data_IF_296561406549
#
_entry.id   IF_296561406549
#
_cell.length_a   1.000
_cell.length_b   1.000
_cell.length_c   1.000
_cell.angle_alpha   90.00
_cell.angle_beta   90.00
_cell.angle_gamma   90.00
#
_symmetry.space_group_name_H-M   'P 1'
#
loop_
_entity.id
_entity.type
_entity.pdbx_description
1 polymer ?
#
# COMPACT_ATOMS: atom_id res chain seq x y z
N UNK A 1 -17.45 25.19 -15.50
CA UNK A 1 -16.11 24.73 -15.34
C UNK A 1 -16.14 23.81 -13.59
N UNK A 2 -15.96 23.46 -13.59
CA UNK A 2 -15.96 22.21 -11.72
C UNK A 2 -14.60 21.98 -11.78
N UNK A 3 -14.32 22.72 -10.73
CA UNK A 3 -12.81 22.79 -9.86
C UNK A 3 -13.08 21.32 -8.93
N UNK A 4 -12.01 20.66 -9.57
CA UNK A 4 -11.69 19.36 -8.81
C UNK A 4 -10.76 19.78 -7.70
N UNK A 5 -11.18 19.77 -6.31
CA UNK A 5 -10.30 19.98 -5.54
C UNK A 5 -9.50 18.73 -5.10
N UNK A 6 -8.35 19.31 -5.46
CA UNK A 6 -7.33 18.71 -4.65
C UNK A 6 -7.16 17.59 -3.31
N UNK A 7 -7.93 16.86 -3.10
CA UNK A 7 -7.57 15.89 -1.58
C UNK A 7 -6.70 14.80 -2.24
N UNK A 8 -5.92 14.80 -2.95
CA UNK A 8 -4.85 14.00 -3.31
C UNK A 8 -3.28 14.49 -2.57
N UNK A 9 -2.67 13.66 -1.48
CA UNK A 9 -1.85 13.55 -1.33
C UNK A 9 -1.35 12.40 -0.36
N UNK A 10 -2.12 12.14 0.90
CA UNK A 10 -1.68 10.86 1.44
C UNK A 10 -2.51 9.68 1.15
N UNK A 11 -3.84 9.52 0.75
CA UNK A 11 -4.56 7.95 0.00
C UNK A 11 -3.79 7.33 -0.96
N UNK A 12 -2.90 7.85 -1.54
CA UNK A 12 -2.08 6.99 -2.74
C UNK A 12 -0.40 6.75 -1.89
N UNK A 13 -0.03 7.30 -0.82
CA UNK A 13 1.42 7.51 -0.43
C UNK A 13 1.16 5.93 0.05
N UNK A 14 0.90 5.69 1.16
CA UNK A 14 1.05 4.34 0.95
C UNK A 14 1.18 2.82 0.23
N UNK A 15 0.44 3.14 -1.28
CA UNK A 15 1.04 2.24 -2.17
C UNK A 15 2.39 2.51 -3.05
N UNK A 16 2.81 3.78 -2.52
CA UNK A 16 4.23 3.90 -3.00
C UNK A 16 5.58 3.68 -1.91
N UNK A 17 4.98 3.69 -1.04
CA UNK A 17 6.04 3.33 0.33
C UNK A 17 5.84 1.79 0.43
N UNK A 18 5.19 1.11 -0.27
CA UNK A 18 5.21 -0.37 -0.01
C UNK A 18 6.38 -0.57 -1.30
N UNK A 19 5.69 -0.01 -2.39
CA UNK A 19 6.40 -0.38 -3.53
C UNK A 19 8.01 -0.18 -3.77
N UNK A 20 8.30 1.25 -2.63
CA UNK A 20 9.61 0.86 -2.71
C UNK A 20 10.29 0.91 -1.91
N UNK A 21 9.91 0.25 -0.98
CA UNK A 21 10.59 -0.87 -0.18
C UNK A 21 10.56 -2.35 -0.53
N UNK A 22 9.75 -2.97 -1.50
CA UNK A 22 10.18 -3.95 -2.05
C UNK A 22 10.89 -4.20 -3.08
N UNK A 23 11.18 -3.13 -4.07
CA UNK A 23 12.40 -3.42 -4.94
C UNK A 23 13.73 -3.41 -4.73
N UNK A 24 14.31 -2.41 -3.38
CA UNK A 24 15.08 -2.50 -2.86
C UNK A 24 15.69 -3.94 -2.07
N UNK A 25 14.67 -4.63 -1.31
CA UNK A 25 14.96 -6.07 -0.93
C UNK A 25 15.07 -6.60 -1.81
N UNK A 26 14.22 -6.87 -2.93
CA UNK A 26 14.26 -8.17 -3.82
C UNK A 26 15.74 -7.84 -4.81
N UNK A 27 16.14 -7.06 -4.92
CA UNK A 27 17.74 -6.95 -5.64
C UNK A 27 18.37 -6.86 -4.48
N UNK A 28 18.61 -6.82 -3.37
CA UNK A 28 19.72 -6.63 -2.82
C UNK A 28 19.63 -8.77 -2.14
N UNK A 29 18.34 -9.12 -1.76
CA UNK A 29 18.31 -10.69 -1.72
C UNK A 29 19.06 -11.27 -3.42
N UNK A 30 18.81 -10.76 -4.30
CA UNK A 30 19.03 -11.54 -5.53
C UNK A 30 20.50 -11.35 -5.93
N UNK A 31 21.13 -10.44 -4.92
CA UNK A 31 22.90 -10.12 -5.48
C UNK A 31 23.45 -11.17 -4.57
N UNK A 32 22.85 -11.25 -3.17
CA UNK A 32 23.58 -11.98 -2.67
C UNK A 32 23.63 -13.60 -2.92
N UNK A 33 21.81 -14.05 -3.60
CA UNK A 33 22.22 -15.31 -4.03
C UNK A 33 22.99 -15.38 -4.89
N UNK A 34 23.42 -14.10 -6.27
CA UNK A 34 24.40 -14.73 -6.95
C UNK A 34 25.16 -14.51 -6.83
N UNK A 35 25.67 -13.73 -5.95
CA UNK A 35 27.21 -14.10 -5.27
C UNK A 35 27.52 -14.87 -4.76
N UNK A 36 26.73 -15.27 -3.59
CA UNK A 36 26.91 -16.94 -2.92
C UNK A 36 27.05 -17.66 -4.34
N UNK A 37 26.29 -18.12 -5.20
CA UNK A 37 26.61 -19.17 -6.22
C UNK A 37 27.15 -19.09 -7.26
N UNK A 38 27.60 -17.62 -7.45
CA UNK A 38 28.77 -16.62 -8.52
C UNK A 38 30.15 -18.07 -7.47
N UNK A 39 30.28 -17.59 -6.21
CA UNK A 39 31.41 -17.90 -5.31
C UNK A 39 31.67 -19.65 -5.50
N UNK A 40 30.40 -20.22 -5.65
CA UNK A 40 30.34 -21.94 -5.69
C UNK A 40 31.15 -22.19 -6.92
N UNK A 41 30.86 -21.87 -8.03
CA UNK A 41 31.64 -22.19 -9.27
C UNK A 41 32.56 -21.70 -10.23
N UNK A 42 32.97 -20.06 -9.19
CA UNK A 42 33.95 -19.56 -10.06
C UNK A 42 34.79 -18.67 -8.96
N UNK A 43 34.62 -18.95 -7.84
CA UNK A 43 35.42 -18.38 -6.91
C UNK A 43 35.05 -16.87 -6.68
N UNK A 44 36.26 -16.43 -6.33
CA UNK A 44 36.17 -14.93 -5.88
C UNK A 44 35.85 -13.71 -7.77
N UNK A 45 36.37 -14.24 -8.48
CA UNK A 45 35.60 -14.17 -9.57
C UNK A 45 34.18 -14.28 -10.05
N UNK A 46 33.64 -15.28 -10.16
CA UNK A 46 32.58 -16.15 -10.82
C UNK A 46 31.59 -15.60 -9.09
N UNK A 47 31.97 -14.78 -8.01
CA UNK A 47 31.01 -13.95 -6.86
C UNK A 47 30.56 -12.70 -7.30
N UNK A 48 31.52 -11.97 -8.29
CA UNK A 48 31.23 -10.93 -9.17
C UNK A 48 30.33 -11.17 -10.22
N UNK A 49 30.46 -11.70 -10.55
CA UNK A 49 29.50 -11.97 -11.90
C UNK A 49 27.97 -12.04 -11.32
N UNK A 50 28.66 -13.30 -10.53
CA UNK A 50 26.79 -13.49 -9.89
C UNK A 50 26.35 -12.79 -8.84
N UNK A 51 27.17 -11.90 -8.82
CA UNK A 51 26.21 -10.97 -8.23
C UNK A 51 25.79 -9.42 -9.04
N UNK A 52 26.23 -9.75 -10.38
CA UNK A 52 25.99 -8.37 -11.37
C UNK A 52 24.80 -9.55 -11.98
N UNK A 53 24.79 -10.59 -12.08
CA UNK A 53 23.39 -11.40 -12.85
C UNK A 53 22.31 -11.52 -11.96
N UNK A 54 22.85 -11.42 -10.65
CA UNK A 54 21.74 -11.03 -9.27
C UNK A 54 21.11 -10.01 -9.13
N UNK A 55 21.26 -9.04 -9.32
CA UNK A 55 21.24 -7.61 -9.60
C UNK A 55 20.19 -7.24 -10.80
N UNK A 56 21.02 -7.90 -11.86
CA UNK A 56 19.79 -7.43 -12.96
C UNK A 56 18.35 -8.27 -13.41
N UNK A 57 18.40 -9.25 -12.50
CA UNK A 57 17.23 -10.69 -12.00
C UNK A 57 16.46 -10.14 -11.14
N UNK A 58 16.91 -9.46 -9.90
CA UNK A 58 16.34 -9.28 -8.82
C UNK A 58 16.02 -7.67 -9.18
N UNK A 59 16.25 -7.38 -10.45
CA UNK A 59 15.80 -5.94 -10.61
C UNK A 59 14.41 -5.91 -11.61
N UNK A 60 14.37 -7.49 -12.52
CA UNK A 60 13.63 -7.54 -13.18
C UNK A 60 12.48 -8.15 -12.67
N UNK A 61 12.19 -9.14 -11.65
CA UNK A 61 11.40 -9.58 -10.97
C UNK A 61 11.24 -8.70 -9.63
N UNK A 62 11.83 -7.68 -9.45
CA UNK A 62 11.04 -6.67 -8.55
C UNK A 62 10.07 -5.96 -8.98
N UNK A 63 10.82 -5.10 -10.35
CA UNK A 63 9.74 -4.49 -11.21
C UNK A 63 8.92 -5.25 -11.33
N UNK A 64 8.31 -6.19 -11.83
CA UNK A 64 7.44 -7.54 -11.76
C UNK A 64 6.22 -7.80 -10.52
N UNK A 65 6.76 -7.76 -9.70
CA UNK A 65 6.18 -7.65 -8.30
C UNK A 65 5.80 -6.33 -7.69
N UNK A 66 6.15 -5.58 -8.00
CA UNK A 66 5.87 -3.88 -7.94
C UNK A 66 4.30 -3.86 -8.82
N UNK A 67 4.40 -4.24 -10.23
CA UNK A 67 3.86 -4.39 -11.27
C UNK A 67 2.27 -4.76 -10.78
N UNK A 68 2.39 -6.29 -10.65
CA UNK A 68 1.22 -7.06 -9.55
C UNK A 68 0.62 -6.41 -8.45
N UNK A 69 1.42 -5.58 -7.55
CA UNK A 69 0.87 -5.34 -5.94
C UNK A 69 0.37 -3.97 -6.33
N UNK A 70 1.07 -3.28 -7.44
CA UNK A 70 0.02 -1.84 -8.31
C UNK A 70 -1.49 -1.74 -8.87
N UNK A 71 -1.37 -3.59 -9.64
CA UNK A 71 -2.65 -3.93 -9.98
C UNK A 71 -3.50 -4.59 -8.94
N UNK A 72 -2.74 -4.98 -7.85
CA UNK A 72 -4.22 -5.37 -6.92
C UNK A 72 -4.15 -4.72 -5.81
N UNK A 73 -3.92 -3.64 -5.47
CA UNK A 73 -4.25 -2.08 -5.38
C UNK A 73 -5.41 -1.75 -5.45
N UNK A 74 -4.46 -1.74 -7.03
CA UNK A 74 -6.12 -1.00 -7.81
C UNK A 74 -7.65 -1.89 -8.17
N UNK A 75 -7.08 -3.00 -7.84
CA UNK A 75 -8.43 -3.97 -8.00
C UNK A 75 -9.26 -3.69 -6.72
N UNK A 76 -8.16 -3.20 -5.54
CA UNK A 76 -9.08 -3.87 -4.09
C UNK A 76 -9.96 -2.11 -4.33
N UNK A 77 -9.39 -1.31 -4.82
CA UNK A 77 -9.82 0.39 -4.74
C UNK A 77 -11.27 0.36 -5.34
N UNK A 78 -11.52 -0.56 -6.72
CA UNK A 78 -12.31 -0.66 -7.15
C UNK A 78 -13.51 -1.55 -6.30
N UNK A 79 -13.00 -2.84 -5.78
CA UNK A 79 -13.89 -3.35 -4.94
C UNK A 79 -14.42 -2.66 -3.72
N UNK A 80 -13.81 -1.65 -3.20
CA UNK A 80 -14.73 -1.18 -1.90
C UNK A 80 -15.45 -0.40 -2.06
N UNK A 81 -16.94 -1.05 -1.77
CA UNK A 81 -17.93 0.02 -1.72
C UNK A 81 -17.62 1.13 -1.35
N UNK A 82 -18.39 2.07 -1.86
CA UNK A 82 -18.07 3.21 -0.91
C UNK A 82 -18.87 3.30 -0.14
N UNK A 83 -18.41 4.06 0.95
CA UNK A 83 -18.88 4.07 2.06
C UNK A 83 -19.61 5.24 2.05
N UNK A 84 -20.82 5.38 1.87
CA UNK A 84 -21.88 6.25 1.72
C UNK A 84 -21.37 6.79 2.99
N UNK A 85 -21.06 8.02 3.56
CA UNK A 85 -21.23 8.82 4.96
C UNK A 85 -22.59 9.01 5.22
N UNK A 86 -22.71 7.93 6.42
CA UNK A 86 -23.94 7.27 7.09
C UNK A 86 -24.62 8.98 6.97
N UNK A 87 -25.43 9.16 6.30
CA UNK A 87 -26.64 10.08 6.27
C UNK A 87 -27.91 9.36 7.07
N UNK A 88 -28.02 9.94 8.28
CA UNK A 88 -29.25 8.95 8.75
C UNK A 88 -30.45 9.84 7.77
N UNK A 89 -31.48 9.01 7.90
CA UNK A 89 -32.93 9.32 7.10
C UNK A 89 -33.58 10.43 8.35
N UNK A 90 -34.47 11.31 7.53
CA UNK A 90 -34.75 12.29 8.19
C UNK A 90 -35.81 12.08 9.25
N UNK A 91 -36.29 11.22 9.56
CA UNK A 91 -37.04 10.49 10.47
C UNK A 91 -35.99 10.13 11.54
N UNK A 92 -34.77 10.19 11.72
CA UNK A 92 -34.16 10.04 12.87
C UNK A 92 -33.37 11.78 13.16
N UNK A 93 -33.42 12.26 12.41
CA UNK A 93 -33.40 13.91 12.63
C UNK A 93 -34.35 14.77 13.44
N UNK A 94 -35.74 14.49 12.64
CA UNK A 94 -36.55 15.08 13.02
C UNK A 94 -37.47 14.59 14.54
N UNK A 95 -36.67 13.29 15.02
CA UNK A 95 -37.18 12.59 16.25
C UNK A 95 -36.52 13.74 17.37
N UNK A 96 -37.92 14.79 17.91
CA UNK A 96 -37.53 15.87 19.38
C UNK A 96 -36.77 14.74 20.31
N UNK A 97 -35.51 14.98 20.44
CA UNK A 97 -34.56 15.05 21.61
C UNK A 97 -35.77 14.95 23.04
N UNK A 98 -36.20 13.64 23.49
CA UNK A 98 -37.13 13.92 24.68
C UNK A 98 -35.61 13.90 25.87
N UNK A 99 -35.35 15.43 26.26
CA UNK A 99 -34.54 15.70 27.50
C UNK A 99 -35.47 15.35 28.67
N UNK A 100 -35.18 13.94 29.24
CA UNK A 100 -35.59 14.15 30.55
C UNK A 100 -35.62 14.97 31.72
N UNK A 101 -36.70 15.53 31.78
CA UNK A 101 -36.65 16.84 32.51
C UNK A 101 -36.25 16.52 34.06
N UNK A 102 -34.84 17.36 34.16
CA UNK A 102 -34.01 17.34 35.57
C UNK A 102 -35.04 17.84 36.50
N UNK A 103 -36.20 18.38 36.48
CA UNK A 103 -36.60 19.32 37.29
C UNK A 103 -36.98 18.63 38.79
N UNK A 104 -36.77 17.46 38.47
CA UNK A 104 -37.38 16.33 40.05
C UNK A 104 -36.40 16.08 40.80
N UNK A 105 -34.91 16.63 41.31
CA UNK A 105 -33.80 15.69 42.33
C UNK A 105 -33.91 16.64 43.24
N UNK A 106 -34.52 17.73 43.89
CA UNK A 106 -34.67 18.64 44.56
C UNK A 106 -35.33 19.27 45.65
N UNK A 107 -36.02 18.03 46.03
CA UNK A 107 -37.43 18.01 46.86
C UNK A 107 -37.17 17.22 48.21
#
# INVERSE_FOLDING_TARGET
>A
MSNHHSGGTFAGAGRWCAVASELPCSVVIMVFIGHLLGQTWGGAQGAITGAMIGAIVGLALGLYSVYITIQYYDKLEQERPVMRPFQPPQEEIDEDVEFPDYKKRYE
#
